data_IF_202032767805
#
_entry.id   IF_202032767805
#
_cell.length_a   1.000
_cell.length_b   1.000
_cell.length_c   1.000
_cell.angle_alpha   90.00
_cell.angle_beta   90.00
_cell.angle_gamma   90.00
#
_symmetry.space_group_name_H-M   'P 1'
#
loop_
_entity.id
_entity.type
_entity.pdbx_description
1 polymer ?
#
# COMPACT_ATOMS: atom_id res chain seq x y z
N UNK A 1 69.02 -39.65 10.41
CA UNK A 1 68.54 -38.41 10.09
C UNK A 1 68.27 -37.41 11.54
N UNK A 2 67.73 -36.40 11.17
CA UNK A 2 67.69 -34.99 12.47
C UNK A 2 66.17 -35.03 13.26
N UNK A 3 66.12 -35.05 14.95
CA UNK A 3 65.89 -33.69 15.21
C UNK A 3 64.46 -33.08 15.75
N UNK A 4 64.32 -33.17 17.12
CA UNK A 4 63.40 -32.50 18.21
C UNK A 4 62.56 -31.74 17.60
N UNK A 5 61.34 -31.99 18.19
CA UNK A 5 60.61 -30.66 19.18
C UNK A 5 60.31 -29.24 18.73
N UNK A 6 59.31 -28.53 19.49
CA UNK A 6 57.90 -27.96 19.15
C UNK A 6 58.02 -26.85 18.64
N UNK A 7 56.72 -26.47 18.89
CA UNK A 7 56.28 -25.44 19.35
C UNK A 7 55.32 -24.16 17.74
N UNK A 8 53.91 -24.34 18.09
CA UNK A 8 53.14 -22.57 18.16
C UNK A 8 51.71 -22.34 17.57
N UNK A 9 51.02 -21.98 18.30
CA UNK A 9 50.23 -20.79 18.55
C UNK A 9 49.40 -20.49 17.17
N UNK A 10 48.10 -21.00 17.66
CA UNK A 10 47.12 -19.70 17.16
C UNK A 10 46.60 -19.55 15.61
N UNK A 11 45.30 -19.70 15.07
CA UNK A 11 44.40 -18.51 15.33
C UNK A 11 43.25 -19.03 14.71
N UNK A 12 42.16 -19.13 14.47
CA UNK A 12 40.70 -19.06 13.72
C UNK A 12 40.55 -18.28 13.21
N UNK A 13 40.47 -18.77 11.82
CA UNK A 13 39.89 -17.54 10.42
C UNK A 13 38.36 -18.06 9.99
N UNK A 14 37.76 -17.09 10.52
CA UNK A 14 36.37 -16.83 10.20
C UNK A 14 36.95 -16.13 9.40
N UNK A 15 36.28 -16.22 8.09
CA UNK A 15 36.22 -15.55 6.55
C UNK A 15 35.64 -16.07 5.88
N UNK A 16 34.07 -15.41 6.05
CA UNK A 16 33.40 -15.19 5.54
C UNK A 16 33.25 -13.71 5.10
N UNK A 17 33.96 -13.10 3.79
CA UNK A 17 33.46 -12.27 3.13
C UNK A 17 32.34 -12.16 1.76
N UNK A 18 31.22 -11.88 2.36
CA UNK A 18 30.60 -11.80 1.49
C UNK A 18 30.01 -9.91 1.06
N UNK A 19 30.47 -9.44 0.17
CA UNK A 19 30.07 -8.22 -0.61
C UNK A 19 28.32 -7.63 0.12
N UNK A 20 28.95 -6.79 0.51
CA UNK A 20 27.44 -5.66 0.85
C UNK A 20 28.13 -5.01 -0.84
N UNK A 21 27.35 -4.98 -1.80
CA UNK A 21 28.26 -4.07 -3.06
C UNK A 21 26.92 -2.51 -3.16
N UNK A 22 26.79 -1.39 -2.68
CA UNK A 22 26.58 -0.65 -3.30
C UNK A 22 25.12 -0.35 -3.38
N UNK A 23 24.31 0.50 -3.33
CA UNK A 23 23.14 1.10 -3.12
C UNK A 23 23.24 1.82 -4.63
N UNK A 24 22.80 1.48 -5.75
CA UNK A 24 23.09 2.68 -6.49
C UNK A 24 21.56 3.47 -6.92
N UNK A 25 21.78 4.15 -6.51
CA UNK A 25 20.56 5.42 -6.75
C UNK A 25 20.59 5.75 -8.05
N UNK A 26 19.57 5.24 -8.96
CA UNK A 26 19.45 5.44 -10.21
C UNK A 26 18.50 6.69 -10.39
N UNK A 27 19.62 7.74 -10.54
CA UNK A 27 18.61 9.03 -11.33
C UNK A 27 18.47 9.48 -12.64
N UNK A 28 17.91 8.83 -13.20
CA UNK A 28 17.45 8.83 -14.36
C UNK A 28 16.74 9.88 -14.53
N UNK A 29 17.49 11.32 -15.08
CA UNK A 29 16.13 12.61 -15.43
C UNK A 29 15.67 11.93 -17.23
N UNK A 30 14.74 11.81 -17.09
CA UNK A 30 14.14 11.59 -18.02
C UNK A 30 12.90 12.78 -18.97
N UNK A 31 14.06 13.31 -19.56
CA UNK A 31 13.51 14.68 -20.47
C UNK A 31 12.04 14.27 -21.29
N UNK A 32 11.28 15.14 -21.55
CA UNK A 32 10.14 15.37 -22.01
C UNK A 32 10.15 15.42 -23.45
N UNK A 33 9.34 14.57 -24.37
CA UNK A 33 8.93 15.76 -25.36
C UNK A 33 7.57 14.53 -25.69
N UNK A 34 6.46 15.45 -25.73
CA UNK A 34 5.10 15.17 -25.51
C UNK A 34 4.40 14.81 -27.21
N UNK A 35 3.45 14.03 -26.87
CA UNK A 35 2.32 13.82 -27.63
C UNK A 35 1.14 13.11 -27.39
N UNK A 36 -0.18 13.59 -26.90
CA UNK A 36 -1.03 12.90 -26.23
C UNK A 36 -0.79 11.63 -26.14
N UNK A 37 -0.45 10.94 -24.55
CA UNK A 37 -0.39 9.48 -24.35
C UNK A 37 -1.77 9.69 -23.73
N UNK A 38 -3.26 8.54 -24.24
CA UNK A 38 -4.31 7.70 -23.76
C UNK A 38 -3.49 7.66 -22.94
N UNK A 39 -3.73 8.34 -21.47
CA UNK A 39 -3.15 7.90 -20.16
C UNK A 39 -4.84 6.36 -20.05
N UNK A 40 -4.43 5.63 -20.32
CA UNK A 40 -5.36 4.50 -19.94
C UNK A 40 -5.32 4.58 -18.40
N UNK A 41 -6.85 4.76 -17.53
CA UNK A 41 -6.63 5.09 -16.52
C UNK A 41 -7.12 3.95 -15.76
N UNK A 42 -5.73 3.47 -15.47
CA UNK A 42 -5.90 2.19 -15.09
C UNK A 42 -5.98 1.41 -13.50
N UNK A 43 -7.30 0.82 -13.35
CA UNK A 43 -7.66 1.13 -12.47
C UNK A 43 -7.95 -0.22 -11.76
N UNK A 44 -6.98 -1.19 -10.86
CA UNK A 44 -7.32 -2.18 -10.64
C UNK A 44 -7.44 -2.91 -9.38
N UNK A 45 -8.16 -3.95 -9.24
CA UNK A 45 -8.24 -4.58 -7.94
C UNK A 45 -8.09 -5.73 -8.12
N UNK A 46 -7.22 -6.09 -6.35
CA UNK A 46 -6.64 -7.31 -6.26
C UNK A 46 -6.94 -7.68 -5.08
N UNK A 47 -6.76 -9.76 -4.83
CA UNK A 47 -7.09 -9.52 -3.65
C UNK A 47 -7.95 -10.30 -3.32
N UNK A 48 -8.49 -10.07 -2.11
CA UNK A 48 -9.98 -10.53 -1.21
C UNK A 48 -10.93 -9.38 -0.65
N UNK A 49 -11.73 -9.11 -1.49
CA UNK A 49 -13.23 -8.16 -0.80
C UNK A 49 -14.27 -8.70 -0.88
N UNK A 50 -14.52 -9.94 -0.81
CA UNK A 50 -15.91 -10.25 -1.55
C UNK A 50 -17.10 -10.13 -0.88
N UNK A 51 -16.88 -9.13 0.30
CA UNK A 51 -18.13 -8.69 0.90
C UNK A 51 -18.53 -7.17 0.49
N UNK A 52 -19.71 -6.76 -0.59
CA UNK A 52 -19.74 -5.71 -1.17
C UNK A 52 -18.69 -4.61 -1.60
N UNK A 53 -18.14 -6.00 -2.43
CA UNK A 53 -16.66 -5.65 -3.07
C UNK A 53 -16.68 -4.17 -3.94
N UNK A 54 -17.77 -4.25 -4.42
CA UNK A 54 -18.22 -2.43 -5.33
C UNK A 54 -18.23 -0.90 -4.52
N UNK A 55 -18.54 -1.41 -3.22
CA UNK A 55 -18.72 -0.27 -2.37
C UNK A 55 -17.65 0.16 -1.18
N UNK A 56 -16.72 -0.80 -1.23
CA UNK A 56 -15.54 -1.07 -0.27
C UNK A 56 -14.50 -0.64 -1.58
N UNK A 57 -14.28 -0.96 -2.72
CA UNK A 57 -13.89 -0.59 -3.94
C UNK A 57 -13.88 1.37 -4.14
N UNK A 58 -15.16 1.28 -4.11
CA UNK A 58 -15.26 3.30 -4.51
C UNK A 58 -15.12 3.78 -3.12
N UNK A 59 -15.11 3.34 -1.49
CA UNK A 59 -14.70 3.95 -0.79
C UNK A 59 -13.45 4.14 -0.87
N UNK A 60 -12.70 2.83 -1.12
CA UNK A 60 -11.35 3.04 -0.95
C UNK A 60 -10.80 4.00 -2.23
N UNK A 61 -10.78 4.32 -3.41
CA UNK A 61 -10.69 4.90 -4.35
C UNK A 61 -10.99 6.51 -4.03
N UNK A 62 -12.42 6.76 -3.18
CA UNK A 62 -12.14 8.19 -2.53
C UNK A 62 -11.82 8.65 -1.61
N UNK A 63 -11.14 7.94 -0.69
CA UNK A 63 -10.56 7.87 0.36
C UNK A 63 -9.13 8.23 -0.41
N UNK A 64 -8.39 7.15 -1.26
CA UNK A 64 -6.77 7.38 -2.00
C UNK A 64 -7.22 8.72 -2.62
N UNK A 65 -8.30 9.37 -3.52
CA UNK A 65 -8.04 10.19 -4.25
C UNK A 65 -8.37 12.04 -3.14
N UNK A 66 -8.98 12.07 -2.12
CA UNK A 66 -8.51 12.96 -1.03
C UNK A 66 -7.94 12.95 -0.59
N UNK A 67 -6.38 12.14 -0.28
CA UNK A 67 -5.39 11.80 -0.01
C UNK A 67 -3.89 12.78 -0.83
N UNK A 68 -4.59 11.87 -1.99
CA UNK A 68 -3.88 11.98 -2.96
C UNK A 68 -3.90 13.52 -3.53
N UNK A 69 -4.95 14.21 -3.85
CA UNK A 69 -4.81 15.27 -3.92
C UNK A 69 -5.05 16.47 -3.27
N UNK A 70 -5.48 16.31 -2.00
CA UNK A 70 -6.02 17.11 -1.14
C UNK A 70 -4.96 17.11 0.20
N UNK A 71 -4.57 15.73 0.66
CA UNK A 71 -4.02 15.41 1.87
C UNK A 71 -4.71 15.11 2.49
N UNK A 72 -6.18 14.72 2.49
CA UNK A 72 -7.28 14.48 3.49
C UNK A 72 -6.70 13.35 4.37
N UNK A 73 -7.19 13.40 5.32
CA UNK A 73 -7.37 11.63 5.95
C UNK A 73 -8.42 11.90 6.98
N UNK A 74 -9.04 10.73 7.78
CA UNK A 74 -9.45 10.79 8.58
C UNK A 74 -10.88 11.44 8.40
N UNK A 75 -11.35 11.91 9.30
CA UNK A 75 -12.42 12.99 9.24
C UNK A 75 -12.71 14.34 8.54
N UNK A 76 -11.45 14.53 7.89
CA UNK A 76 -11.13 15.36 6.59
C UNK A 76 -11.41 15.05 5.39
N UNK A 77 -11.88 13.65 5.33
CA UNK A 77 -12.13 13.13 4.29
C UNK A 77 -13.75 13.04 4.31
N UNK A 78 -14.32 13.99 3.76
CA UNK A 78 -16.03 14.11 3.60
C UNK A 78 -16.84 13.68 2.13
N UNK A 79 -17.72 13.48 1.97
CA UNK A 79 -18.46 13.06 0.91
C UNK A 79 -18.13 11.98 -0.11
N UNK A 80 -17.43 10.75 0.66
CA UNK A 80 -17.23 9.21 0.28
C UNK A 80 -18.59 8.49 0.42
N UNK A 81 -18.65 8.29 -1.07
CA UNK A 81 -19.91 7.45 -0.99
C UNK A 81 -19.61 5.97 -1.51
N UNK A 82 -20.31 5.29 -1.03
CA UNK A 82 -19.95 3.83 -1.49
C UNK A 82 -20.80 3.02 -2.59
N UNK A 83 -21.93 3.93 -3.26
CA UNK A 83 -22.82 4.15 -4.21
C UNK A 83 -22.60 4.72 -5.22
N UNK A 84 -21.65 5.68 -5.40
CA UNK A 84 -21.61 6.78 -6.25
C UNK A 84 -20.82 6.22 -7.25
N UNK A 85 -21.04 5.68 -8.64
CA UNK A 85 -20.69 5.38 -9.35
C UNK A 85 -19.24 6.22 -10.16
N UNK A 86 -19.03 7.10 -9.85
CA UNK A 86 -17.57 7.98 -9.96
C UNK A 86 -16.46 7.28 -10.18
N UNK A 87 -16.81 6.84 -8.74
CA UNK A 87 -15.15 6.03 -7.70
C UNK A 87 -15.47 4.74 -8.67
N UNK A 88 -15.90 4.36 -9.86
CA UNK A 88 -15.42 3.09 -10.48
C UNK A 88 -14.30 3.18 -11.77
N UNK A 89 -14.02 4.93 -11.31
CA UNK A 89 -12.65 5.53 -12.48
C UNK A 89 -11.68 5.99 -11.72
N UNK A 90 -10.28 5.89 -12.43
CA UNK A 90 -9.65 6.93 -11.49
C UNK A 90 -10.21 8.17 -11.33
N UNK A 91 -9.75 8.96 -10.19
CA UNK A 91 -9.91 10.66 -10.14
C UNK A 91 -8.70 11.33 -8.97
N UNK A 92 -7.52 10.66 -9.54
CA UNK A 92 -6.35 11.23 -8.93
C UNK A 92 -5.68 12.69 -10.24
N UNK A 93 -5.41 13.65 -9.76
CA UNK A 93 -5.07 14.78 -10.44
C UNK A 93 -3.72 14.83 -10.96
N UNK A 94 -2.71 13.89 -11.27
CA UNK A 94 -1.62 14.07 -11.18
C UNK A 94 -1.59 12.57 -11.76
N UNK A 95 -2.00 11.53 -12.05
CA UNK A 95 -1.75 10.07 -11.89
C UNK A 95 -3.10 9.38 -12.62
N UNK A 96 -3.04 8.42 -13.44
CA UNK A 96 -3.73 7.45 -13.77
C UNK A 96 -3.45 6.24 -13.61
N UNK A 97 -3.15 5.61 -12.57
CA UNK A 97 -3.06 4.48 -12.38
C UNK A 97 -3.38 4.43 -10.84
N UNK A 98 -4.12 3.46 -10.35
CA UNK A 98 -4.66 3.54 -9.36
C UNK A 98 -5.12 1.72 -8.95
N UNK A 99 -4.50 1.40 -8.25
CA UNK A 99 -4.43 -0.24 -7.54
C UNK A 99 -4.96 -0.15 -6.14
N UNK A 100 -5.79 -1.01 -6.19
CA UNK A 100 -6.35 -1.83 -5.05
C UNK A 100 -5.88 -2.52 -4.57
N UNK A 101 -5.26 -2.98 -3.31
CA UNK A 101 -5.11 -4.22 -2.99
C UNK A 101 -6.34 -4.74 -1.36
N UNK A 102 -6.91 -5.90 -1.56
CA UNK A 102 -7.40 -6.11 -0.74
C UNK A 102 -7.10 -7.41 -0.24
N UNK A 103 -7.75 -7.51 1.49
CA UNK A 103 -7.39 -8.47 2.10
C UNK A 103 -8.32 -8.40 3.57
N UNK A 104 -8.99 -9.87 3.38
CA UNK A 104 -9.63 -10.22 4.48
C UNK A 104 -8.64 -10.58 5.58
N UNK A 105 -9.26 -9.69 7.15
CA UNK A 105 -8.70 -9.76 7.77
C UNK A 105 -9.29 -10.44 9.14
N UNK A 106 -8.99 -11.29 10.15
CA UNK A 106 -9.50 -11.27 11.53
C UNK A 106 -10.25 -10.05 12.37
N UNK A 107 -11.07 -9.86 12.85
CA UNK A 107 -11.43 -8.37 13.54
C UNK A 107 -11.35 -9.06 14.64
N UNK A 108 -10.91 -8.42 15.39
CA UNK A 108 -10.73 -8.16 16.64
C UNK A 108 -11.89 -7.34 17.52
N UNK A 109 -12.86 -7.81 18.59
CA UNK A 109 -13.88 -6.68 19.03
C UNK A 109 -13.20 -5.53 19.56
N UNK A 110 -12.52 -5.23 20.02
CA UNK A 110 -11.63 -4.25 20.45
C UNK A 110 -10.93 -3.62 19.74
N UNK A 111 -11.20 -3.27 18.73
CA UNK A 111 -10.32 -2.43 17.62
C UNK A 111 -11.79 -1.65 16.79
N UNK A 112 -11.73 -0.50 17.10
CA UNK A 112 -12.66 0.44 16.40
C UNK A 112 -12.46 0.64 14.87
N UNK A 113 -10.74 0.68 14.71
CA UNK A 113 -10.48 0.88 13.48
C UNK A 113 -8.99 0.22 13.47
N UNK A 114 -8.94 -0.90 12.78
CA UNK A 114 -7.89 -1.80 13.26
C UNK A 114 -6.32 -1.37 12.37
N UNK A 115 -5.29 -1.71 12.30
CA UNK A 115 -4.14 -1.05 11.88
C UNK A 115 -3.53 -0.72 10.58
N UNK A 116 -3.41 -0.09 10.08
CA UNK A 116 -2.78 0.11 8.83
C UNK A 116 -2.26 -0.45 7.83
N UNK A 117 -2.27 -0.84 6.85
CA UNK A 117 -1.24 -1.32 5.74
C UNK A 117 -0.20 -0.58 5.07
N UNK A 118 0.97 -0.48 5.05
CA UNK A 118 1.19 0.86 3.79
C UNK A 118 2.15 1.86 4.75
N UNK A 119 2.43 2.68 4.66
CA UNK A 119 3.16 4.36 4.84
C UNK A 119 2.27 5.19 5.90
N UNK A 120 0.99 4.93 5.15
CA UNK A 120 0.29 6.19 5.51
C UNK A 120 -1.27 5.52 5.52
N UNK A 121 -2.03 5.74 7.38
CA UNK A 121 -3.04 5.92 7.54
C UNK A 121 -3.67 6.63 6.52
N UNK A 122 -5.07 6.53 5.66
CA UNK A 122 -6.13 7.44 4.78
C UNK A 122 -7.59 7.38 6.09
N UNK A 123 -8.10 6.46 5.71
CA UNK A 123 -9.72 6.57 6.31
C UNK A 123 -9.92 4.90 6.81
N UNK A 124 -11.05 5.17 7.95
CA UNK A 124 -11.68 3.52 8.51
C UNK A 124 -13.15 4.08 8.22
N UNK A 125 -13.34 2.99 7.57
CA UNK A 125 -14.96 2.65 7.33
C UNK A 125 -16.17 1.47 7.84
N UNK A 126 -17.09 2.26 8.39
CA UNK A 126 -17.68 1.38 8.65
C UNK A 126 -19.06 0.81 7.74
N UNK A 127 -19.09 -0.09 7.00
CA UNK A 127 -20.00 -0.34 5.78
C UNK A 127 -20.78 -1.06 6.27
N UNK A 128 -22.01 -0.45 6.57
CA UNK A 128 -23.55 -1.08 6.55
C UNK A 128 -23.72 -0.21 8.35
N UNK A 129 -22.69 0.44 8.92
CA UNK A 129 -22.91 0.94 10.09
C UNK A 129 -22.05 0.29 10.79
N UNK A 130 -22.20 0.69 12.29
CA UNK A 130 -21.34 0.26 13.64
C UNK A 130 -22.01 -1.14 14.40
N UNK A 131 -22.81 -1.87 13.48
CA UNK A 131 -23.29 -2.74 14.01
C UNK A 131 -22.83 -4.51 13.88
N UNK A 132 -22.74 -5.45 15.13
CA UNK A 132 -22.05 -6.41 14.73
C UNK A 132 -22.79 -7.45 13.51
N UNK A 133 -21.64 -7.96 12.91
CA UNK A 133 -22.15 -8.66 11.50
C UNK A 133 -21.40 -7.29 10.12
N UNK A 134 -21.77 -6.48 10.39
CA UNK A 134 -20.81 -5.69 9.64
C UNK A 134 -19.64 -5.11 9.50
N UNK A 135 -19.06 -5.22 8.00
CA UNK A 135 -17.13 -5.26 8.27
C UNK A 135 -16.70 -3.65 8.21
N UNK A 136 -15.71 -3.50 9.10
CA UNK A 136 -14.90 -2.30 9.11
C UNK A 136 -13.87 -2.56 8.13
N UNK A 137 -13.36 -1.78 7.37
CA UNK A 137 -12.39 -1.22 6.21
C UNK A 137 -11.54 -0.26 6.65
N UNK A 138 -10.16 -0.33 6.63
CA UNK A 138 -8.96 0.41 6.69
C UNK A 138 -8.61 0.44 5.23
N UNK A 139 -8.37 2.43 5.06
CA UNK A 139 -7.83 2.34 2.96
C UNK A 139 -6.04 2.86 4.04
N UNK A 140 -5.61 2.46 3.12
CA UNK A 140 -3.72 2.44 3.79
C UNK A 140 -3.38 3.25 2.60
N UNK A 141 -2.58 4.32 2.38
CA UNK A 141 -1.23 3.83 1.18
C UNK A 141 -0.33 3.44 1.34
N UNK A 142 0.33 2.30 0.31
CA UNK A 142 1.30 1.56 0.12
C UNK A 142 2.57 2.18 -0.83
N UNK A 143 2.21 2.85 -1.72
CA UNK A 143 2.87 3.97 -2.45
C UNK A 143 2.28 5.00 -3.67
N UNK A 144 2.95 5.73 -3.84
CA UNK A 144 2.36 7.41 -4.43
C UNK A 144 3.72 7.71 -5.63
N UNK A 145 3.03 8.67 -6.78
CA UNK A 145 3.89 9.18 -7.10
C UNK A 145 3.13 9.51 -8.67
N UNK A 146 4.17 10.47 -9.54
CA UNK A 146 3.40 10.45 -10.33
C UNK A 146 2.93 9.49 -11.65
N UNK A 147 3.56 8.05 -11.39
CA UNK A 147 3.20 7.22 -12.09
C UNK A 147 1.76 6.35 -11.71
N UNK A 148 0.99 7.02 -10.55
CA UNK A 148 0.10 6.12 -9.91
C UNK A 148 -0.21 6.28 -8.02
N UNK A 149 -0.63 5.82 -7.66
CA UNK A 149 -1.12 5.44 -6.13
C UNK A 149 -1.70 3.79 -5.79
N UNK A 150 -1.24 2.85 -5.60
CA UNK A 150 -1.33 1.82 -4.58
C UNK A 150 -1.91 1.82 -3.20
N UNK A 151 -2.99 1.32 -3.30
CA UNK A 151 -4.20 1.37 -1.84
C UNK A 151 -3.87 -0.42 -1.47
N UNK A 152 -3.42 -0.04 0.44
CA UNK A 152 -4.03 -1.27 0.90
C UNK A 152 -5.14 -0.85 1.58
N UNK A 153 -6.21 -2.29 0.99
CA UNK A 153 -7.41 -2.06 1.86
C UNK A 153 -7.79 -3.27 2.71
N UNK A 154 -7.34 -3.31 4.41
CA UNK A 154 -7.49 -4.00 4.86
C UNK A 154 -9.26 -4.65 5.12
N UNK A 155 -10.00 -5.20 5.22
CA UNK A 155 -11.37 -5.70 5.79
C UNK A 155 -11.84 -6.94 6.58
N UNK A 156 -12.08 -6.19 7.80
CA UNK A 156 -12.24 -6.82 8.99
C UNK A 156 -13.89 -7.33 9.29
N UNK A 157 -14.41 -8.60 9.68
CA UNK A 157 -15.79 -8.83 9.89
C UNK A 157 -15.98 -9.23 11.17
N UNK A 158 -16.85 -8.56 11.82
CA UNK A 158 -17.14 -8.06 13.68
C UNK A 158 -17.78 -9.46 13.92
#
# INVERSE_FOLDING_TARGET
MSQTSPSSRTKRLKKTAARFGTVAAASGLLAAVGAGTASADTFTVSGDLSWRATEVKRLANCAGTAWYNDSKVGDAITGCSGSDAKWDSVQLKAASLLTIDGRKVAYRSDQSCPPKRGFQYVKCYYVGGKTKGNPVITVSVISYGLGGMDLAVDWYYI
#
